data_IF_925967277696
#
_entry.id   IF_925967277696
#
_cell.length_a   1.000
_cell.length_b   1.000
_cell.length_c   1.000
_cell.angle_alpha   90.00
_cell.angle_beta   90.00
_cell.angle_gamma   90.00
#
_symmetry.space_group_name_H-M   'P 1'
#
loop_
_entity.id
_entity.type
_entity.pdbx_description
1 polymer ?
#
# COMPACT_ATOMS: atom_id res chain seq x y z
N UNK A 1 5.34 18.71 20.99
CA UNK A 1 3.65 19.35 21.49
C UNK A 1 3.90 20.73 20.13
N UNK A 2 3.74 20.24 19.34
CA UNK A 2 3.47 21.18 17.82
C UNK A 2 1.81 21.64 18.11
N UNK A 3 2.04 22.68 18.01
CA UNK A 3 0.36 23.38 18.01
C UNK A 3 -0.60 22.63 16.74
N UNK A 4 -1.99 22.45 17.35
CA UNK A 4 -2.86 21.37 16.52
C UNK A 4 -3.55 22.37 15.03
N UNK A 5 -3.14 23.69 15.55
CA UNK A 5 -3.50 24.70 14.36
C UNK A 5 -2.49 25.48 13.78
N UNK A 6 -2.11 26.07 12.48
CA UNK A 6 -1.19 27.08 11.85
C UNK A 6 -1.29 27.14 10.75
N UNK A 7 -0.11 28.24 10.46
CA UNK A 7 -0.07 28.94 8.81
C UNK A 7 1.13 29.33 8.65
N UNK A 8 1.56 28.88 7.57
CA UNK A 8 3.16 28.53 7.14
C UNK A 8 2.89 29.13 4.96
N UNK A 9 3.79 29.54 5.18
CA UNK A 9 4.28 30.27 3.19
C UNK A 9 5.24 29.29 3.61
N UNK A 10 5.45 28.51 2.29
CA UNK A 10 6.70 28.24 1.73
C UNK A 10 6.72 28.17 -0.36
N UNK A 11 7.81 28.52 -0.59
CA UNK A 11 7.80 28.61 -2.34
C UNK A 11 6.55 29.14 -2.94
N UNK A 12 6.10 30.50 -2.17
CA UNK A 12 4.79 31.30 -2.72
C UNK A 12 3.97 30.51 -2.17
N UNK A 13 3.41 29.39 -1.80
CA UNK A 13 2.25 28.90 -1.49
C UNK A 13 1.93 28.83 -0.24
N UNK A 14 0.81 29.51 0.54
CA UNK A 14 0.78 29.38 1.34
C UNK A 14 -0.35 28.61 1.92
N UNK A 15 -0.22 27.72 3.28
CA UNK A 15 -0.58 27.10 3.77
C UNK A 15 -1.24 26.85 5.50
N UNK A 16 -2.77 26.42 5.05
CA UNK A 16 -3.22 26.26 6.56
C UNK A 16 -3.56 24.52 6.43
N UNK A 17 -3.93 24.52 7.72
CA UNK A 17 -3.52 23.34 8.71
C UNK A 17 -4.33 23.26 10.07
N UNK A 18 -4.48 21.89 9.91
CA UNK A 18 -5.01 21.25 11.35
C UNK A 18 -5.36 19.92 10.99
N UNK A 19 -4.63 19.27 12.23
CA UNK A 19 -4.13 18.01 12.61
C UNK A 19 -5.97 17.51 13.72
N UNK A 20 -6.05 16.25 13.95
CA UNK A 20 -6.44 15.85 15.08
C UNK A 20 -5.58 14.01 15.14
N UNK A 21 -5.96 13.74 16.29
CA UNK A 21 -5.69 12.25 16.56
C UNK A 21 -6.18 11.62 18.04
N UNK A 22 -7.11 10.64 17.86
CA UNK A 22 -7.61 10.18 19.23
C UNK A 22 -7.30 8.54 19.36
N UNK A 23 -7.40 7.97 20.68
CA UNK A 23 -7.56 6.60 20.70
C UNK A 23 -8.44 5.94 20.19
N UNK A 24 -9.53 6.59 19.78
CA UNK A 24 -11.06 5.27 19.41
C UNK A 24 -11.58 5.36 20.92
N UNK A 25 -12.59 4.12 20.67
CA UNK A 25 -13.35 3.56 21.38
C UNK A 25 -13.10 2.20 22.03
N UNK A 26 -12.39 1.51 21.36
CA UNK A 26 -11.78 0.05 21.50
C UNK A 26 -10.43 -0.13 22.14
N UNK A 27 -9.79 0.63 21.16
CA UNK A 27 -8.19 0.50 21.73
C UNK A 27 -7.73 1.26 23.09
N UNK A 28 -6.77 0.59 23.95
CA UNK A 28 -6.35 1.31 24.78
C UNK A 28 -5.02 2.12 24.66
N UNK A 29 -4.27 2.06 23.64
CA UNK A 29 -3.35 2.75 23.50
C UNK A 29 -3.54 3.12 22.14
N UNK A 30 -2.99 4.72 21.73
CA UNK A 30 -2.98 5.04 20.29
C UNK A 30 -1.47 4.72 19.89
N UNK A 31 -1.63 4.00 19.02
CA UNK A 31 -0.58 3.60 17.84
C UNK A 31 0.09 4.45 17.08
N UNK A 32 -1.15 5.63 16.40
CA UNK A 32 -0.61 6.09 15.48
C UNK A 32 0.01 7.54 16.01
N UNK A 33 0.90 8.06 15.28
CA UNK A 33 1.14 9.43 15.25
C UNK A 33 1.57 10.08 14.35
N UNK A 34 1.22 12.01 14.35
CA UNK A 34 0.97 12.55 13.36
C UNK A 34 2.45 13.64 13.56
N UNK A 35 2.98 14.42 12.42
CA UNK A 35 3.80 15.43 12.34
C UNK A 35 3.98 16.18 11.59
N UNK A 36 3.70 17.80 11.79
CA UNK A 36 3.63 18.64 11.58
C UNK A 36 4.73 19.94 11.80
N UNK A 37 5.35 20.04 10.73
CA UNK A 37 6.13 21.49 10.20
C UNK A 37 6.06 21.83 9.17
N UNK A 38 6.98 23.14 9.18
CA UNK A 38 7.10 23.65 8.17
C UNK A 38 7.21 23.47 6.24
N UNK A 39 5.95 23.20 6.12
CA UNK A 39 5.45 22.75 4.55
C UNK A 39 5.71 21.16 4.57
N UNK A 40 5.78 20.41 5.93
CA UNK A 40 5.72 18.78 5.72
C UNK A 40 4.79 18.37 6.36
N UNK A 41 3.66 17.41 6.15
CA UNK A 41 2.77 16.81 6.79
C UNK A 41 3.00 15.25 7.09
N UNK A 42 3.11 14.91 8.18
CA UNK A 42 2.91 13.10 7.98
C UNK A 42 1.70 12.31 9.07
N UNK A 43 1.14 11.43 9.01
CA UNK A 43 0.63 10.36 9.16
C UNK A 43 0.95 9.12 9.60
N UNK A 44 1.50 8.18 10.78
CA UNK A 44 1.91 7.17 11.03
C UNK A 44 1.10 6.14 11.71
N UNK A 45 0.77 4.83 11.08
CA UNK A 45 -0.38 3.93 11.91
C UNK A 45 0.40 2.96 12.31
N UNK A 46 1.03 2.69 13.56
CA UNK A 46 1.76 1.91 14.10
C UNK A 46 1.00 0.38 14.36
N UNK A 47 1.93 -0.95 13.70
CA UNK A 47 1.53 -1.91 13.34
C UNK A 47 2.26 -2.79 14.34
N UNK A 48 1.98 -3.79 15.37
CA UNK A 48 2.87 -4.75 15.87
C UNK A 48 2.27 -5.39 17.47
N UNK A 49 2.31 -6.15 17.57
CA UNK A 49 2.44 -6.65 19.76
C UNK A 49 2.67 -5.79 20.28
N UNK A 50 1.71 -5.23 21.55
CA UNK A 50 2.35 -4.60 22.36
C UNK A 50 2.36 -2.90 22.26
N UNK A 51 3.54 -2.44 22.62
CA UNK A 51 4.17 -1.29 22.92
C UNK A 51 4.59 -1.31 21.13
N UNK A 52 5.28 -2.38 20.22
CA UNK A 52 5.41 -2.41 19.35
C UNK A 52 4.82 -0.89 18.24
N UNK A 53 3.76 -0.79 17.60
CA UNK A 53 3.15 0.11 17.12
C UNK A 53 3.35 1.19 17.31
N UNK A 54 3.29 1.75 18.75
CA UNK A 54 3.73 3.44 19.28
C UNK A 54 4.81 3.32 18.94
N UNK A 55 5.93 3.07 19.38
CA UNK A 55 7.39 2.94 19.11
C UNK A 55 7.39 3.12 17.43
N UNK A 56 7.48 2.84 16.99
CA UNK A 56 7.36 2.29 15.37
C UNK A 56 7.34 3.71 14.51
N UNK A 57 5.57 3.95 15.04
CA UNK A 57 4.88 5.10 14.42
C UNK A 57 5.65 6.80 14.49
N UNK A 58 5.96 6.40 16.01
CA UNK A 58 6.79 7.92 16.42
C UNK A 58 8.09 7.57 16.02
N UNK A 59 8.92 6.87 16.17
CA UNK A 59 10.20 7.07 15.56
C UNK A 59 10.15 7.60 13.57
N UNK A 60 8.94 7.28 13.27
CA UNK A 60 8.98 7.24 11.64
C UNK A 60 8.45 8.55 11.33
N UNK A 61 7.52 9.50 12.60
CA UNK A 61 7.50 10.71 11.91
C UNK A 61 8.53 11.39 12.40
N UNK A 62 8.80 11.22 13.82
CA UNK A 62 10.27 12.12 14.02
C UNK A 62 11.16 12.06 13.31
N UNK A 63 11.95 10.98 12.27
CA UNK A 63 13.03 10.97 12.06
C UNK A 63 12.57 11.89 10.51
N UNK A 64 11.70 11.30 10.01
CA UNK A 64 11.61 12.03 8.80
C UNK A 64 10.99 13.57 8.67
N UNK A 65 10.61 14.45 10.14
CA UNK A 65 10.77 15.57 10.54
C UNK A 65 12.09 16.13 11.14
N UNK A 66 13.06 15.47 11.51
CA UNK A 66 14.56 15.68 11.60
C UNK A 66 15.01 15.49 10.18
N UNK A 67 15.05 14.83 9.31
CA UNK A 67 15.76 14.87 8.55
C UNK A 67 15.58 15.82 7.04
N UNK A 68 14.40 16.30 7.13
CA UNK A 68 13.63 17.25 6.58
C UNK A 68 13.88 18.87 6.75
N UNK A 69 13.96 18.60 8.17
CA UNK A 69 13.93 20.15 8.91
C UNK A 69 15.79 20.48 8.46
N UNK A 70 16.81 19.44 9.12
CA UNK A 70 17.96 19.88 8.72
C UNK A 70 18.12 20.56 7.52
N UNK A 71 17.37 19.88 6.09
CA UNK A 71 17.44 20.59 5.15
C UNK A 71 17.16 21.81 4.70
N UNK A 72 16.05 22.63 5.43
CA UNK A 72 15.62 23.64 5.60
C UNK A 72 14.08 23.48 5.01
N UNK A 73 13.12 24.57 5.55
CA UNK A 73 12.09 24.77 5.22
C UNK A 73 11.04 24.73 4.32
N UNK A 74 11.81 24.04 3.14
CA UNK A 74 11.20 23.56 1.53
C UNK A 74 11.49 24.61 0.74
N UNK A 75 10.96 24.45 -0.57
CA UNK A 75 10.47 23.30 -0.97
C UNK A 75 11.78 22.41 -1.15
N UNK A 76 11.72 21.30 -0.92
CA UNK A 76 12.41 20.24 -0.99
C UNK A 76 12.72 19.61 -2.18
N UNK A 77 13.25 18.73 -2.76
CA UNK A 77 13.05 17.83 -3.89
C UNK A 77 11.89 16.23 -3.26
N UNK A 78 11.31 15.65 -4.78
CA UNK A 78 10.51 14.67 -4.24
C UNK A 78 11.68 13.52 -3.37
N UNK A 79 13.56 13.48 -4.30
CA UNK A 79 14.21 11.96 -3.70
C UNK A 79 13.90 12.51 -1.80
N UNK A 80 14.49 14.12 -1.51
CA UNK A 80 14.57 14.44 -0.53
C UNK A 80 13.62 13.69 0.42
N UNK A 81 12.00 13.58 0.77
CA UNK A 81 11.11 12.70 1.07
C UNK A 81 11.23 11.25 0.93
N UNK A 82 11.93 10.64 -0.18
CA UNK A 82 11.62 9.28 -0.10
C UNK A 82 12.93 9.19 0.04
N UNK A 83 14.13 9.84 0.45
CA UNK A 83 15.08 9.41 1.63
C UNK A 83 14.76 9.45 2.97
N UNK A 84 14.01 10.43 3.35
CA UNK A 84 13.78 10.86 4.55
C UNK A 84 12.18 9.45 5.24
N UNK A 85 11.70 8.67 4.32
CA UNK A 85 11.23 7.64 4.75
C UNK A 85 11.65 6.26 4.93
N UNK A 86 12.94 6.41 3.73
CA UNK A 86 14.25 5.48 3.86
C UNK A 86 14.72 5.68 5.38
N UNK A 87 15.37 6.44 5.76
CA UNK A 87 15.94 6.67 7.08
C UNK A 87 14.69 6.38 8.16
N UNK A 88 13.41 6.52 8.16
CA UNK A 88 12.94 6.35 8.96
C UNK A 88 12.92 4.62 9.01
N UNK A 89 12.87 3.89 7.72
CA UNK A 89 13.03 2.29 7.78
C UNK A 89 13.86 1.80 8.41
N UNK A 90 14.95 2.33 7.75
CA UNK A 90 16.31 2.04 8.73
C UNK A 90 16.32 2.08 10.10
N UNK A 91 15.69 3.03 10.88
CA UNK A 91 15.97 3.27 12.00
C UNK A 91 14.65 2.43 12.95
N UNK A 92 13.43 2.36 12.32
CA UNK A 92 12.62 1.64 13.03
C UNK A 92 12.72 -0.41 12.84
N UNK A 93 13.95 -0.33 11.51
CA UNK A 93 13.95 -1.97 11.42
C UNK A 93 15.53 -2.26 12.47
N UNK A 94 16.66 -1.02 12.45
CA UNK A 94 17.56 -1.09 13.68
C UNK A 94 16.87 -1.32 14.99
N UNK A 95 15.72 -0.60 15.34
CA UNK A 95 14.81 -0.75 16.54
C UNK A 95 14.33 -1.81 17.16
N UNK A 96 13.71 -2.71 15.87
CA UNK A 96 13.26 -3.90 16.07
C UNK A 96 14.27 -5.24 15.99
N UNK A 97 15.17 -4.38 15.44
CA UNK A 97 16.52 -5.91 15.75
C UNK A 97 17.32 -5.68 17.41
N UNK A 98 17.31 -4.58 17.81
CA UNK A 98 17.92 -3.69 19.07
C UNK A 98 17.43 -4.82 20.27
N UNK A 99 15.94 -4.45 20.45
CA UNK A 99 14.75 -4.60 21.26
C UNK A 99 13.73 -6.17 21.03
N UNK A 100 14.22 -7.40 21.59
CA UNK A 100 13.27 -8.57 21.57
C UNK A 100 12.05 -8.24 21.04
N UNK A 101 11.52 -7.48 21.99
CA UNK A 101 10.44 -6.64 22.63
C UNK A 101 9.38 -6.17 21.41
N UNK A 102 10.19 -5.94 20.21
CA UNK A 102 9.67 -4.88 19.64
C UNK A 102 10.33 -5.55 18.08
N UNK A 103 10.17 -6.84 18.30
CA UNK A 103 10.40 -7.69 16.83
C UNK A 103 8.76 -7.67 16.41
N UNK A 104 9.38 -7.43 15.44
CA UNK A 104 8.16 -6.97 14.25
C UNK A 104 6.99 -5.88 13.86
N UNK A 105 7.79 -5.00 15.17
CA UNK A 105 7.08 -3.66 15.13
C UNK A 105 7.27 -3.14 13.62
N UNK A 106 6.34 -2.14 12.61
CA UNK A 106 6.59 -1.26 11.50
C UNK A 106 5.54 -0.45 11.69
N UNK A 107 5.12 0.17 10.97
CA UNK A 107 4.24 1.56 10.80
C UNK A 107 4.09 1.84 9.43
N UNK A 108 2.71 2.42 8.91
CA UNK A 108 2.08 2.95 7.79
C UNK A 108 3.03 4.45 7.69
N UNK A 109 3.06 4.78 6.49
CA UNK A 109 3.59 6.46 6.55
C UNK A 109 2.77 7.25 5.51
N UNK A 110 2.21 7.97 5.45
CA UNK A 110 1.27 9.01 4.34
C UNK A 110 1.84 10.27 4.58
N UNK A 111 2.96 10.93 3.86
CA UNK A 111 3.24 12.39 3.92
C UNK A 111 3.37 13.19 2.53
N UNK A 112 2.35 14.49 3.20
CA UNK A 112 2.56 15.55 2.10
C UNK A 112 3.98 16.46 2.50
N UNK A 113 4.74 17.07 1.38
CA UNK A 113 5.51 17.99 1.68
C UNK A 113 5.39 19.08 0.56
N UNK A 114 5.81 20.25 0.04
CA UNK A 114 6.39 21.13 -0.85
C UNK A 114 7.22 20.88 -1.35
N UNK A 115 7.56 20.86 -2.59
CA UNK A 115 8.71 20.25 -3.74
C UNK A 115 9.12 21.01 -4.18
N UNK A 116 9.96 21.49 -5.54
CA UNK A 116 10.53 22.30 -6.32
C UNK A 116 11.17 20.78 -7.32
N UNK A 117 10.73 21.25 -8.27
CA UNK A 117 11.01 19.95 -9.48
C UNK A 117 10.79 20.83 -10.76
N UNK A 118 12.13 21.17 -11.31
CA UNK A 118 11.91 21.87 -12.87
C UNK A 118 11.61 23.02 -12.71
N UNK A 119 11.92 23.58 -11.54
CA UNK A 119 11.65 25.03 -11.30
C UNK A 119 9.82 25.56 -10.77
N UNK A 120 9.21 24.56 -10.90
CA UNK A 120 7.32 24.75 -10.36
C UNK A 120 7.75 24.07 -8.94
N UNK A 121 6.82 24.70 -8.02
CA UNK A 121 6.60 24.53 -6.82
C UNK A 121 5.13 23.19 -6.71
N UNK A 122 5.73 22.33 -6.19
CA UNK A 122 4.57 21.18 -6.53
C UNK A 122 4.40 20.70 -5.04
N UNK A 123 2.82 19.81 -4.92
CA UNK A 123 2.60 19.30 -3.70
C UNK A 123 3.12 18.03 -3.93
N UNK A 124 4.47 17.44 -3.61
CA UNK A 124 4.33 15.93 -3.31
C UNK A 124 4.19 15.32 -2.11
N UNK A 125 3.29 13.93 -2.27
CA UNK A 125 2.24 12.91 -1.55
C UNK A 125 3.51 11.94 -1.47
N UNK A 126 4.31 11.30 -0.67
CA UNK A 126 4.70 10.29 -0.42
C UNK A 126 3.86 8.70 0.25
N UNK A 127 3.98 7.91 -0.35
CA UNK A 127 2.99 6.28 0.59
C UNK A 127 3.86 5.16 0.67
N UNK A 128 3.49 4.55 2.19
CA UNK A 128 4.33 3.13 2.45
C UNK A 128 2.53 2.59 3.44
N UNK A 129 1.89 2.16 3.03
CA UNK A 129 0.72 1.79 3.90
C UNK A 129 -0.15 1.83 3.24
N UNK A 130 -1.20 1.43 4.10
CA UNK A 130 -2.75 1.74 3.98
C UNK A 130 -3.48 2.64 4.28
N UNK A 131 -2.72 3.62 5.17
CA UNK A 131 -3.12 5.42 5.06
C UNK A 131 -3.03 5.74 3.81
N UNK A 132 -4.00 6.69 3.91
CA UNK A 132 -4.18 7.50 2.64
C UNK A 132 -4.43 9.01 2.84
N UNK A 133 -4.44 9.70 1.37
CA UNK A 133 -4.19 10.57 0.86
C UNK A 133 -4.49 11.12 0.12
N UNK A 134 -5.83 11.75 0.06
CA UNK A 134 -6.94 12.83 -0.26
C UNK A 134 -6.78 14.03 -0.90
N UNK A 135 -6.97 14.25 -2.00
CA UNK A 135 -7.18 15.76 -2.54
C UNK A 135 -8.90 15.96 -3.17
N UNK A 136 -8.74 17.24 -2.08
CA UNK A 136 -10.92 17.91 -2.13
C UNK A 136 -10.15 19.05 -3.47
N UNK A 137 -10.48 18.78 -4.70
CA UNK A 137 -10.07 19.67 -5.58
C UNK A 137 -11.85 19.75 -6.57
N UNK A 138 -11.81 21.39 -6.78
CA UNK A 138 -13.22 21.41 -7.94
C UNK A 138 -15.14 20.98 -7.05
N UNK A 139 -14.65 20.65 -5.44
CA UNK A 139 -15.60 19.97 -5.16
C UNK A 139 -15.82 18.56 -4.92
N UNK A 140 -14.87 17.74 -5.87
CA UNK A 140 -14.39 16.51 -5.78
C UNK A 140 -13.51 16.14 -5.05
N UNK A 141 -13.72 15.08 -4.06
CA UNK A 141 -12.28 14.35 -3.33
C UNK A 141 -11.93 12.82 -4.63
N UNK A 142 -10.76 13.07 -4.64
CA UNK A 142 -10.04 12.03 -5.07
C UNK A 142 -8.66 11.27 -4.33
N UNK A 143 -8.98 10.00 -4.10
CA UNK A 143 -7.94 9.24 -2.96
C UNK A 143 -6.81 9.45 -4.47
N UNK A 144 -5.66 10.12 -4.05
CA UNK A 144 -4.73 10.12 -4.44
C UNK A 144 -3.27 8.81 -4.19
N UNK A 145 -3.14 8.21 -3.06
CA UNK A 145 -2.60 7.07 -2.65
C UNK A 145 -3.07 5.87 -3.11
N UNK A 146 -2.20 5.00 -3.47
CA UNK A 146 -2.83 3.15 -3.70
C UNK A 146 -2.42 2.42 -1.75
N UNK A 147 -3.60 1.87 -1.56
CA UNK A 147 -3.14 1.15 -0.24
C UNK A 147 -2.46 0.35 -0.40
N UNK A 148 -1.31 0.13 0.02
CA UNK A 148 -0.56 -0.92 0.43
C UNK A 148 -1.13 -2.44 1.52
N UNK A 149 -2.18 -2.83 0.50
CA UNK A 149 -3.22 -3.78 1.58
C UNK A 149 -3.31 -5.15 0.35
N UNK A 150 -3.73 -6.05 0.88
CA UNK A 150 -4.09 -7.25 0.58
C UNK A 150 -5.47 -7.07 -0.28
N UNK A 151 -6.36 -6.24 -0.02
CA UNK A 151 -7.99 -5.61 -0.94
C UNK A 151 -7.45 -4.66 -1.25
N UNK A 152 -6.35 -4.02 -1.54
CA UNK A 152 -5.97 -2.70 -2.41
C UNK A 152 -5.28 -3.78 -3.62
N UNK A 153 -4.57 -4.90 -3.42
CA UNK A 153 -3.87 -5.63 -4.50
C UNK A 153 -5.09 -5.91 -5.17
N UNK A 154 -6.01 -6.76 -4.68
CA UNK A 154 -6.66 -7.57 -5.46
C UNK A 154 -8.24 -6.70 -6.18
N UNK A 155 -7.94 -5.27 -5.21
CA UNK A 155 -9.16 -4.52 -6.14
C UNK A 155 -8.25 -3.86 -7.27
N UNK A 156 -6.93 -3.84 -7.15
CA UNK A 156 -6.36 -3.03 -8.05
C UNK A 156 -6.24 -4.47 -9.43
N UNK A 157 -5.96 -5.56 -9.38
CA UNK A 157 -5.99 -6.79 -10.56
C UNK A 157 -7.15 -6.70 -10.87
N UNK A 158 -8.54 -6.38 -10.27
CA UNK A 158 -9.82 -6.17 -11.10
C UNK A 158 -10.30 -7.73 -10.30
N UNK A 159 -10.06 -8.34 -9.49
CA UNK A 159 -10.73 -9.35 -8.77
C UNK A 159 -11.37 -9.21 -7.82
N UNK A 160 -11.38 -7.86 -7.06
CA UNK A 160 -12.80 -7.56 -5.77
C UNK A 160 -13.36 -6.11 -6.64
N UNK A 161 -14.57 -5.67 -6.06
CA UNK A 161 -14.69 -4.62 -6.37
C UNK A 161 -14.88 -3.81 -5.23
N UNK A 162 -14.97 -2.99 -5.17
CA UNK A 162 -14.66 -1.51 -4.06
C UNK A 162 -15.84 -2.15 -2.83
N UNK A 163 -16.64 -2.51 -3.13
CA UNK A 163 -17.94 -3.07 -1.99
C UNK A 163 -17.57 -4.28 -1.67
N UNK A 164 -16.63 -5.08 -2.08
CA UNK A 164 -16.13 -6.44 -1.87
C UNK A 164 -15.05 -6.32 -0.73
N UNK A 165 -13.80 -5.29 -0.98
CA UNK A 165 -12.81 -4.85 -0.44
C UNK A 165 -13.14 -4.43 0.49
N UNK A 166 -14.14 -3.70 0.84
CA UNK A 166 -14.43 -3.18 2.04
C UNK A 166 -14.87 -4.10 3.41
N UNK A 167 -15.22 -5.02 2.93
CA UNK A 167 -15.98 -6.47 3.38
C UNK A 167 -15.38 -7.30 4.02
N UNK A 168 -14.22 -7.47 3.16
CA UNK A 168 -13.06 -8.71 2.57
C UNK A 168 -12.83 -9.10 4.59
N UNK A 169 -12.74 -10.14 4.84
CA UNK A 169 -12.33 -10.90 6.20
C UNK A 169 -10.95 -10.17 6.41
N UNK A 170 -10.09 -10.28 5.05
CA UNK A 170 -8.59 -9.90 5.61
C UNK A 170 -8.03 -8.15 4.93
N UNK A 171 -9.17 -7.74 5.10
CA UNK A 171 -9.01 -6.01 4.41
C UNK A 171 -7.77 -5.47 5.24
N UNK A 172 -7.54 -5.79 6.44
CA UNK A 172 -6.26 -5.20 7.33
C UNK A 172 -5.11 -6.39 7.35
N UNK A 173 -4.73 -6.29 6.75
CA UNK A 173 -3.40 -7.08 5.89
C UNK A 173 -2.68 -6.19 5.14
N UNK A 174 -1.94 -5.28 5.32
CA UNK A 174 -0.59 -4.74 4.55
C UNK A 174 0.48 -5.52 4.50
N UNK A 175 0.60 -4.95 3.01
CA UNK A 175 1.48 -5.78 2.19
C UNK A 175 2.58 -4.73 2.01
N UNK A 176 2.69 -3.78 2.50
CA UNK A 176 4.26 -2.72 2.90
C UNK A 176 4.11 -1.96 3.74
N UNK A 177 4.91 -1.76 4.90
CA UNK A 177 5.13 -0.83 5.60
C UNK A 177 6.60 -0.53 6.67
N UNK A 178 7.03 0.58 6.88
CA UNK A 178 8.01 1.08 7.02
C UNK A 178 8.59 -0.03 8.80
N UNK A 179 9.73 -0.37 8.33
CA UNK A 179 10.33 -0.94 9.58
C UNK A 179 10.56 -3.02 9.52
N UNK A 180 9.59 -2.99 8.51
CA UNK A 180 9.23 -4.51 8.61
C UNK A 180 10.38 -5.46 7.61
N UNK A 181 10.93 -4.77 6.23
CA UNK A 181 12.08 -4.92 5.63
C UNK A 181 13.01 -4.01 5.93
N UNK A 182 14.27 -4.76 5.48
CA UNK A 182 15.56 -3.38 5.69
C UNK A 182 15.48 -2.79 4.38
N UNK A 183 14.74 -2.67 3.26
CA UNK A 183 14.44 -1.59 2.29
C UNK A 183 13.03 -1.65 2.12
N UNK A 184 12.26 -0.05 2.01
CA UNK A 184 10.48 -0.39 1.44
C UNK A 184 10.44 0.11 0.32
N UNK A 185 10.03 -0.06 -0.38
CA UNK A 185 9.30 0.54 -1.64
C UNK A 185 8.62 1.73 -1.17
N UNK A 186 8.72 3.23 -1.92
CA UNK A 186 8.02 4.39 -1.57
C UNK A 186 7.27 4.71 -2.89
N UNK A 187 6.06 4.67 -2.79
CA UNK A 187 5.00 5.10 -3.80
C UNK A 187 4.85 7.12 -3.34
N UNK A 188 4.92 7.03 -5.34
CA UNK A 188 5.36 9.03 -4.91
C UNK A 188 4.72 9.76 -5.99
N UNK A 189 4.02 10.59 -5.51
CA UNK A 189 3.18 11.52 -6.24
C UNK A 189 3.24 13.02 -6.28
N UNK A 190 3.29 13.81 -7.73
CA UNK A 190 3.60 14.96 -7.78
C UNK A 190 2.07 15.82 -8.24
N UNK A 191 1.71 16.91 -7.62
CA UNK A 191 0.50 17.77 -7.93
C UNK A 191 0.73 19.30 -8.04
N UNK A 192 0.28 19.97 -8.92
CA UNK A 192 0.62 20.98 -9.27
C UNK A 192 -0.16 21.66 -8.19
N UNK A 193 -0.12 22.39 -7.45
CA UNK A 193 -1.08 23.37 -6.15
C UNK A 193 -2.02 23.86 -6.87
N UNK A 194 -3.07 23.64 -6.55
CA UNK A 194 -4.23 24.82 -7.13
C UNK A 194 -4.75 25.51 -5.59
N UNK A 195 -5.07 26.97 -5.77
CA UNK A 195 -5.89 27.53 -4.33
C UNK A 195 -6.97 27.26 -4.12
N UNK A 196 -7.39 26.83 -3.15
CA UNK A 196 -8.72 26.42 -2.86
C UNK A 196 -8.53 24.93 -2.86
N UNK A 197 -7.32 24.10 -3.16
CA UNK A 197 -7.25 22.52 -2.78
C UNK A 197 -7.33 22.60 -1.70
N UNK A 198 -7.85 21.56 -1.08
CA UNK A 198 -7.58 21.18 0.32
C UNK A 198 -7.36 19.25 0.35
N UNK A 199 -6.38 18.75 1.03
CA UNK A 199 -5.82 17.38 1.16
C UNK A 199 -5.84 17.37 2.38
N UNK A 200 -6.44 15.65 2.63
CA UNK A 200 -6.61 14.83 4.02
C UNK A 200 -5.60 13.73 4.03
N UNK A 201 -4.66 13.92 4.68
CA UNK A 201 -3.73 12.26 5.36
C UNK A 201 -4.49 12.25 6.34
N UNK A 202 -4.91 10.47 6.56
CA UNK A 202 -5.58 10.03 7.56
C UNK A 202 -4.88 8.61 7.67
N UNK A 203 -5.20 8.10 9.10
CA UNK A 203 -4.69 6.43 9.28
C UNK A 203 -6.31 5.69 9.16
N UNK A 204 -6.16 4.24 8.37
CA UNK A 204 -7.67 3.91 8.34
C UNK A 204 -8.50 3.99 8.88
N UNK A 205 -8.44 3.85 10.59
CA UNK A 205 -9.40 4.34 11.26
C UNK A 205 -10.53 4.93 11.42
N UNK A 206 -10.51 6.08 10.21
CA UNK A 206 -11.07 7.31 9.78
C UNK A 206 -11.93 6.28 8.99
N UNK A 207 -11.39 5.50 7.71
CA UNK A 207 -11.73 5.57 6.57
C UNK A 207 -12.76 4.14 6.65
N UNK A 208 -12.25 3.02 7.94
CA UNK A 208 -12.83 1.91 7.83
C UNK A 208 -14.51 2.56 8.83
N UNK A 209 -14.56 3.95 8.94
CA UNK A 209 -15.75 4.37 10.01
C UNK A 209 -16.80 4.89 8.93
N UNK A 210 -15.49 5.90 8.77
CA UNK A 210 -16.43 6.93 7.60
C UNK A 210 -16.37 6.88 6.05
N UNK A 211 -17.14 7.03 5.31
CA UNK A 211 -17.56 7.07 3.95
C UNK A 211 -17.02 8.27 3.14
N UNK A 212 -16.11 7.84 1.84
CA UNK A 212 -15.91 8.77 1.09
C UNK A 212 -17.08 10.03 0.66
N UNK A 213 -18.56 9.77 0.99
CA UNK A 213 -19.54 10.91 0.87
C UNK A 213 -19.54 11.47 2.32
N UNK A 214 -19.32 10.88 3.23
CA UNK A 214 -19.34 11.97 4.28
C UNK A 214 -17.71 12.81 4.67
N UNK A 215 -17.11 12.08 4.45
CA UNK A 215 -15.19 13.07 4.50
C UNK A 215 -15.95 14.48 3.15
N UNK A 216 -16.31 14.02 2.45
CA UNK A 216 -16.36 14.89 1.44
C UNK A 216 -17.50 16.12 2.00
N UNK A 217 -18.47 15.83 2.33
CA UNK A 217 -19.39 16.68 2.83
C UNK A 217 -18.99 17.18 4.08
N UNK A 218 -17.94 16.88 5.12
CA UNK A 218 -17.24 17.59 6.18
C UNK A 218 -16.36 18.35 5.58
N UNK A 219 -15.35 18.09 4.91
CA UNK A 219 -14.54 18.68 4.22
C UNK A 219 -14.93 19.98 3.33
N UNK A 220 -16.14 20.08 2.98
CA UNK A 220 -16.87 20.95 1.69
C UNK A 220 -17.39 21.97 2.82
N UNK A 221 -18.14 21.68 4.69
CA UNK A 221 -19.30 22.24 5.22
C UNK A 221 -18.40 23.02 6.02
N UNK A 222 -17.39 22.33 6.08
CA UNK A 222 -15.96 23.16 7.13
C UNK A 222 -15.32 23.90 6.61
N UNK A 223 -15.11 25.37 6.97
CA UNK A 223 -13.72 26.04 6.21
C UNK A 223 -12.41 26.09 7.08
N UNK A 224 -12.42 25.23 8.14
CA UNK A 224 -11.41 25.62 9.43
C UNK A 224 -10.71 24.16 9.30
N UNK A 225 -9.82 24.11 8.72
CA UNK A 225 -9.57 22.79 9.07
C UNK A 225 -9.22 22.02 10.16
N UNK A 226 -9.02 22.52 11.36
CA UNK A 226 -8.60 21.80 12.61
C UNK A 226 -10.60 21.50 12.67
N UNK A 227 -10.97 22.23 12.78
CA UNK A 227 -12.43 21.92 12.97
C UNK A 227 -13.58 20.76 11.68
N UNK A 228 -12.62 21.25 10.75
CA UNK A 228 -12.60 19.57 9.88
C UNK A 228 -12.54 18.13 10.67
N UNK A 229 -11.13 18.60 10.88
CA UNK A 229 -10.63 17.00 11.48
C UNK A 229 -11.22 16.68 12.63
N UNK A 230 -11.40 17.57 13.37
CA UNK A 230 -11.88 17.42 14.70
C UNK A 230 -13.63 16.75 14.70
N UNK A 231 -14.28 17.36 13.46
CA UNK A 231 -15.17 16.61 12.87
C UNK A 231 -15.23 15.19 12.36
N UNK A 232 -14.29 15.15 11.64
CA UNK A 232 -14.41 14.23 10.94
C UNK A 232 -13.72 13.21 12.29
N UNK A 233 -12.82 12.95 13.53
CA UNK A 233 -12.61 12.15 14.46
C UNK A 233 -13.93 11.86 15.02
N UNK A 234 -14.57 12.91 15.55
CA UNK A 234 -15.88 12.76 16.13
C UNK A 234 -16.83 11.85 15.52
N UNK A 235 -17.54 11.72 14.38
CA UNK A 235 -18.13 11.03 13.68
C UNK A 235 -17.49 9.29 13.01
N UNK A 236 -16.07 9.55 13.09
CA UNK A 236 -15.31 7.99 13.14
C UNK A 236 -15.86 7.35 14.62
N UNK A 237 -15.58 8.15 15.41
CA UNK A 237 -15.97 7.48 16.98
C UNK A 237 -17.55 7.31 17.62
N UNK A 238 -18.31 7.84 16.77
CA UNK A 238 -19.67 7.65 16.37
C UNK A 238 -20.19 6.68 15.72
N UNK A 239 -19.42 6.30 14.34
CA UNK A 239 -19.84 5.25 13.57
C UNK A 239 -19.09 3.61 14.59
N UNK A 240 -18.14 3.86 15.28
CA UNK A 240 -17.48 2.70 16.27
C UNK A 240 -16.52 2.65 16.77
N UNK A 241 -15.55 3.86 16.34
CA UNK A 241 -14.36 3.98 16.88
C UNK A 241 -13.32 2.90 17.15
N UNK A 242 -13.68 1.86 16.25
CA UNK A 242 -12.79 0.38 16.59
C UNK A 242 -11.44 0.21 16.43
N UNK A 243 -10.94 1.06 15.73
CA UNK A 243 -9.11 1.83 15.73
C UNK A 243 -8.96 2.92 16.26
N UNK A 244 -7.40 3.29 16.13
CA UNK A 244 -6.91 4.92 16.64
C UNK A 244 -7.54 5.31 15.21
N UNK A 245 -7.68 6.76 15.37
CA UNK A 245 -7.84 7.64 14.32
C UNK A 245 -6.93 8.70 14.52
N UNK A 246 -6.43 9.07 13.38
CA UNK A 246 -5.54 10.12 12.83
C UNK A 246 -5.55 10.93 11.95
N UNK A 247 -5.67 12.21 12.09
CA UNK A 247 -5.71 12.77 9.87
C UNK A 247 -5.07 14.21 10.39
N UNK A 248 -4.97 14.55 9.43
CA UNK A 248 -4.31 16.48 9.09
C UNK A 248 -5.07 16.78 8.06
N UNK A 249 -5.62 18.00 8.43
CA UNK A 249 -6.44 18.57 7.20
C UNK A 249 -5.25 19.27 6.61
N UNK A 250 -5.11 19.66 5.12
CA UNK A 250 -3.84 20.79 4.67
C UNK A 250 -4.59 21.57 3.78
N UNK A 251 -5.18 23.42 3.63
CA UNK A 251 -5.17 24.03 2.57
C UNK A 251 -3.90 24.20 1.87
N UNK A 252 -4.25 24.48 0.61
CA UNK A 252 -3.64 25.52 -0.29
C UNK A 252 -4.46 27.16 -0.19
N UNK A 253 -3.92 28.20 0.19
CA UNK A 253 -4.20 29.38 0.25
C UNK A 253 -3.63 30.15 -0.98
N UNK A 254 -4.20 31.48 -1.17
CA UNK A 254 -3.67 32.01 -1.67
C UNK A 254 -2.53 32.75 -1.00
N UNK A 255 -1.39 33.45 -1.70
CA UNK A 255 -0.44 33.84 -0.71
C UNK A 255 -0.91 35.43 -0.97
N UNK A 256 -1.04 35.91 -1.90
CA UNK A 256 -1.72 36.99 -1.84
C UNK A 256 -0.85 37.78 -2.94
N UNK A 257 0.07 36.80 -3.86
CA UNK A 257 1.07 37.30 -4.25
C UNK A 257 0.63 36.85 -5.81
N UNK A 258 -0.44 36.47 -6.53
CA UNK A 258 -0.93 36.29 -7.51
C UNK A 258 0.04 36.69 -9.01
N UNK A 259 -0.19 35.97 -9.81
CA UNK A 259 0.54 35.48 -10.97
C UNK A 259 1.22 37.55 -11.38
N UNK A 260 1.99 37.75 -11.14
CA UNK A 260 2.27 38.97 -12.53
C UNK A 260 2.72 39.17 -13.71
N UNK A 261 1.56 38.55 -14.35
CA UNK A 261 1.67 38.78 -15.69
C UNK A 261 0.31 37.52 -16.09
N UNK A 262 -1.06 38.09 -16.23
CA UNK A 262 -1.15 37.93 -17.52
C UNK A 262 -2.94 38.78 -17.14
N UNK A 263 -3.54 39.73 -17.83
CA UNK A 263 -4.79 40.42 -18.21
C UNK A 263 -5.82 40.03 -17.76
N UNK A 264 -6.06 40.80 -16.40
CA UNK A 264 -7.53 41.08 -17.00
C UNK A 264 -8.56 40.69 -18.09
N UNK A 265 -9.40 40.07 -17.83
CA UNK A 265 -10.87 40.09 -18.72
C UNK A 265 -11.86 39.65 -18.04
N UNK A 266 -12.40 40.83 -17.98
CA UNK A 266 -13.62 41.30 -17.32
C UNK A 266 -14.58 40.71 -18.07
N UNK A 267 -15.85 40.09 -17.49
CA UNK A 267 -17.50 39.81 -17.72
C UNK A 267 -17.85 38.72 -18.93
N UNK A 268 -18.44 38.10 -18.77
CA UNK A 268 -19.96 38.33 -18.42
C UNK A 268 -20.54 37.16 -18.02
N UNK A 269 -21.80 37.45 -17.15
CA UNK A 269 -22.74 36.17 -16.99
C UNK A 269 -23.72 36.55 -18.04
N UNK A 270 -24.54 35.63 -17.88
CA UNK A 270 -26.08 35.53 -19.13
C UNK A 270 -26.64 34.69 -17.78
N UNK A 271 -28.42 35.31 -18.51
CA UNK A 271 -29.23 35.01 -17.42
C UNK A 271 -29.93 33.80 -17.30
N UNK A 272 -30.82 33.17 -16.56
CA UNK A 272 -32.02 32.30 -16.28
C UNK A 272 -32.73 32.69 -17.22
N UNK A 273 -33.29 31.37 -17.72
CA UNK A 273 -34.64 31.17 -18.56
C UNK A 273 -35.24 30.39 -18.86
N UNK A 274 -36.57 30.17 -18.28
CA UNK A 274 -37.96 29.70 -17.74
C UNK A 274 -38.30 28.63 -18.65
N UNK A 275 -38.93 27.36 -18.08
CA UNK A 275 -40.39 26.62 -18.23
C UNK A 275 -40.25 26.29 -19.69
N UNK A 276 -40.29 25.02 -19.62
CA UNK A 276 -41.38 23.94 -20.20
C UNK A 276 -41.77 22.79 -19.40
N UNK A 277 -43.16 22.58 -19.00
CA UNK A 277 -43.83 21.54 -18.82
C UNK A 277 -44.24 20.63 -20.11
N UNK A 278 -44.54 19.59 -19.79
CA UNK A 278 -45.46 18.41 -20.71
C UNK A 278 -44.74 17.06 -20.46
N UNK A 279 -45.56 16.34 -19.56
CA UNK A 279 -46.10 15.47 -19.60
C UNK A 279 -47.15 14.94 -20.73
N UNK A 280 -47.40 13.85 -21.66
CA UNK A 280 -48.18 12.88 -21.51
C UNK A 280 -47.95 11.41 -21.88
N UNK A 281 -48.27 10.45 -20.96
CA UNK A 281 -49.14 9.05 -21.65
C UNK A 281 -49.76 8.85 -22.72
N UNK A 282 -49.06 7.81 -23.50
CA UNK A 282 -50.68 6.85 -23.74
C UNK A 282 -49.52 5.59 -24.40
N UNK A 283 -49.84 4.59 -24.58
CA UNK A 283 -50.23 3.59 -24.78
C UNK A 283 -49.72 2.93 -26.27
N UNK A 284 -49.62 1.52 -26.36
CA UNK A 284 -50.17 0.92 -27.09
C UNK A 284 -49.60 -0.70 -26.66
N UNK A 285 -50.59 -2.26 -26.95
CA UNK A 285 -51.17 -3.06 -25.98
C UNK A 285 -50.79 -4.13 -26.41
N UNK A 286 -50.64 -5.48 -26.09
CA UNK A 286 -51.01 -6.48 -26.54
C UNK A 286 -50.00 -7.81 -26.82
N UNK A 287 -49.85 -9.17 -25.93
CA UNK A 287 -51.06 -9.97 -25.97
C UNK A 287 -51.16 -11.06 -25.11
N UNK A 288 -51.92 -11.80 -24.29
CA UNK A 288 -52.75 -12.78 -23.93
C UNK A 288 -51.70 -13.50 -22.80
N UNK A 289 -51.80 -14.20 -21.95
CA UNK A 289 -53.56 -14.49 -21.10
C UNK A 289 -52.91 -15.69 -21.10
N UNK A 290 -52.80 -16.85 -19.37
CA UNK A 290 -53.43 -17.36 -18.93
C UNK A 290 -54.57 -18.64 -19.04
N UNK A 291 -55.04 -19.95 -18.97
CA UNK A 291 -54.92 -20.04 -17.08
C UNK A 291 -54.24 -21.40 -17.07
N UNK A 292 -54.20 -21.30 -15.35
CA UNK A 292 -54.06 -22.44 -14.50
C UNK A 292 -55.65 -23.41 -14.47
N UNK A 293 -55.42 -24.53 -14.46
CA UNK A 293 -55.79 -25.22 -13.17
C UNK A 293 -55.49 -26.89 -12.60
N UNK A 294 -55.42 -26.88 -11.11
CA UNK A 294 -56.10 -27.50 -10.51
C UNK A 294 -55.30 -29.17 -10.44
N UNK A 295 -54.66 -29.67 -9.46
CA UNK A 295 -55.26 -30.96 -8.10
C UNK A 295 -56.31 -31.67 -7.90
N UNK A 296 -56.42 -32.56 -7.76
CA UNK A 296 -56.56 -33.65 -6.91
C UNK A 296 -57.02 -35.18 -6.94
N UNK A 297 -56.41 -36.39 -6.87
CA UNK A 297 -56.73 -37.49 -5.86
C UNK A 297 -56.37 -38.19 -6.15
N UNK A 298 -56.28 -38.93 -4.54
CA UNK A 298 -55.80 -40.56 -3.79
C UNK A 298 -57.00 -41.58 -4.84
N UNK A 299 -56.24 -42.94 -4.76
CA UNK A 299 -56.70 -43.96 -3.84
C UNK A 299 -56.00 -45.05 -4.33
N UNK A 300 -55.75 -45.62 -3.50
CA UNK A 300 -56.27 -47.54 -3.06
C UNK A 300 -55.24 -48.31 -4.44
N UNK A 301 -55.28 -49.74 -3.91
CA UNK A 301 -54.94 -50.05 -2.56
C UNK A 301 -54.45 -51.73 -3.13
N UNK A 302 -54.48 -52.63 -1.71
CA UNK A 302 -54.80 -54.33 -1.96
C UNK A 302 -53.63 -54.88 -1.73
N UNK A 303 -53.03 -55.68 -0.88
CA UNK A 303 -53.89 -56.77 -0.32
C UNK A 303 -52.40 -57.88 -0.15
N UNK A 304 -52.18 -58.76 0.08
CA UNK A 304 -52.47 -59.37 1.11
C UNK A 304 -51.59 -60.98 2.11
N UNK A 305 -51.58 -61.50 2.95
CA UNK A 305 -51.43 -62.40 3.94
C UNK A 305 -50.09 -62.85 3.58
N UNK A 306 -49.56 -63.43 4.44
CA UNK A 306 -49.36 -64.14 5.51
C UNK A 306 -48.96 -65.61 5.43
N UNK A 307 -47.89 -66.44 5.73
CA UNK A 307 -48.13 -67.72 6.37
C UNK A 307 -47.20 -68.43 6.67
N UNK A 308 -46.62 -68.74 8.01
CA UNK A 308 -45.49 -69.65 8.55
C UNK A 308 -46.29 -70.94 8.57
N UNK A 309 -45.70 -72.14 9.22
CA UNK A 309 -44.56 -72.76 9.83
C UNK A 309 -44.32 -73.90 8.87
N UNK A 310 -43.67 -75.27 10.33
CA UNK A 310 -42.01 -75.27 10.21
C UNK A 310 -41.99 -77.16 10.11
N UNK A 311 -40.41 -76.85 10.27
CA UNK A 311 -39.40 -77.93 11.28
C UNK A 311 -38.44 -78.72 10.19
N UNK A 312 -37.64 -78.67 11.84
CA UNK A 312 -36.23 -78.73 12.01
C UNK A 312 -35.66 -80.13 10.94
N UNK A 313 -34.20 -80.28 11.24
CA UNK A 313 -33.20 -81.09 10.86
C UNK A 313 -31.84 -81.33 10.36
N UNK A 314 -30.84 -81.54 11.20
CA UNK A 314 -29.73 -82.15 10.95
C UNK A 314 -29.16 -81.55 9.88
N UNK A 315 -27.43 -81.12 10.49
CA UNK A 315 -26.09 -81.06 9.92
C UNK A 315 -25.75 -82.04 9.76
N UNK A 316 -24.31 -82.30 9.27
CA UNK A 316 -23.40 -81.78 7.92
C UNK A 316 -22.74 -82.51 6.90
N UNK A 317 -22.03 -81.77 5.95
CA UNK A 317 -20.51 -81.90 5.55
C UNK A 317 -21.10 -82.48 3.87
N UNK A 318 -20.48 -81.79 2.61
CA UNK A 318 -20.21 -81.88 1.37
C UNK A 318 -19.61 -81.33 0.70
N UNK A 319 -18.32 -81.02 0.67
CA UNK A 319 -17.29 -80.76 -0.25
C UNK A 319 -17.70 -79.40 -0.88
N UNK A 320 -16.81 -78.38 -0.61
CA UNK A 320 -16.37 -77.24 -1.26
C UNK A 320 -15.38 -77.64 -2.72
N UNK A 321 -15.94 -77.30 -4.05
CA UNK A 321 -15.50 -77.02 -5.08
C UNK A 321 -14.57 -75.58 -5.07
N UNK A 322 -13.13 -75.20 -4.61
CA UNK A 322 -13.10 -74.02 -5.44
C UNK A 322 -13.19 -73.66 -6.86
N UNK A 323 -14.47 -73.04 -7.38
CA UNK A 323 -14.47 -72.03 -8.19
C UNK A 323 -14.00 -70.56 -8.26
N UNK A 324 -12.86 -70.03 -8.66
CA UNK A 324 -12.28 -68.64 -8.85
C UNK A 324 -13.50 -68.16 -9.50
N UNK A 325 -13.98 -66.99 -8.03
CA UNK A 325 -13.84 -65.64 -8.14
C UNK A 325 -14.71 -64.91 -9.63
N UNK A 326 -15.93 -64.43 -10.04
CA UNK A 326 -16.14 -63.73 -10.69
C UNK A 326 -15.53 -62.20 -10.82
N UNK A 327 -14.93 -61.32 -11.61
CA UNK A 327 -14.50 -60.17 -11.60
C UNK A 327 -15.69 -58.85 -10.82
N UNK A 328 -14.97 -58.44 -9.40
CA UNK A 328 -15.62 -57.48 -8.77
C UNK A 328 -16.33 -56.12 -9.69
N UNK A 329 -17.87 -56.37 -9.57
CA UNK A 329 -17.57 -55.24 -10.86
C UNK A 329 -17.66 -54.10 -9.94
N UNK A 330 -16.75 -53.08 -10.40
CA UNK A 330 -16.31 -52.11 -10.30
C UNK A 330 -17.88 -51.44 -9.73
N UNK A 331 -17.76 -50.73 -8.14
CA UNK A 331 -18.97 -50.26 -7.83
C UNK A 331 -19.38 -48.83 -8.52
N UNK A 332 -19.96 -48.65 -8.67
CA UNK A 332 -19.93 -46.84 -9.61
C UNK A 332 -19.37 -45.79 -7.89
N UNK A 333 -19.88 -46.21 -6.98
CA UNK A 333 -19.19 -45.59 -5.75
C UNK A 333 -17.71 -45.82 -5.91
N UNK A 334 -17.15 -46.52 -5.97
CA UNK A 334 -15.49 -47.28 -5.95
C UNK A 334 -15.01 -46.22 -6.97
N UNK A 335 -15.72 -45.75 -7.98
CA UNK A 335 -15.54 -45.14 -9.56
C UNK A 335 -14.97 -43.58 -8.82
N UNK A 336 -16.30 -43.06 -8.48
CA UNK A 336 -16.59 -42.08 -7.96
C UNK A 336 -15.58 -41.90 -6.70
N UNK A 337 -15.20 -42.52 -5.82
CA UNK A 337 -14.04 -41.79 -4.63
C UNK A 337 -12.57 -42.04 -5.66
N UNK A 338 -12.26 -43.04 -6.33
CA UNK A 338 -10.97 -42.92 -7.23
C UNK A 338 -10.80 -41.45 -7.83
N UNK A 339 -12.42 -40.89 -8.55
CA UNK A 339 -12.16 -39.73 -9.30
C UNK A 339 -11.94 -38.85 -8.13
N UNK A 340 -12.68 -38.63 -6.87
CA UNK A 340 -12.36 -37.49 -6.33
C UNK A 340 -10.73 -37.96 -5.59
N UNK A 341 -10.52 -38.75 -5.47
CA UNK A 341 -8.82 -38.97 -4.68
C UNK A 341 -8.25 -38.45 -6.04
N UNK A 342 -8.37 -38.31 -7.34
CA UNK A 342 -7.79 -37.75 -8.30
C UNK A 342 -7.82 -36.69 -8.50
N UNK A 343 -8.91 -36.16 -7.99
CA UNK A 343 -9.27 -34.08 -8.19
C UNK A 343 -8.87 -34.58 -7.08
N UNK A 344 -8.61 -34.59 -5.85
CA UNK A 344 -7.83 -34.19 -4.88
C UNK A 344 -6.39 -33.92 -4.91
N UNK A 345 -5.65 -35.15 -5.72
CA UNK A 345 -4.51 -35.29 -5.62
C UNK A 345 -3.78 -34.57 -7.19
N UNK A 346 -4.99 -34.10 -7.71
CA UNK A 346 -4.53 -33.34 -9.39
C UNK A 346 -4.51 -31.67 -8.91
N UNK A 347 -5.51 -30.96 -7.85
CA UNK A 347 -5.67 -30.12 -7.47
C UNK A 347 -4.78 -29.46 -6.38
N UNK A 348 -4.22 -30.68 -5.76
CA UNK A 348 -3.33 -30.08 -4.72
C UNK A 348 -1.20 -30.48 -5.81
N UNK A 349 -1.74 -30.98 -6.26
CA UNK A 349 -0.35 -30.96 -7.44
C UNK A 349 -0.72 -29.51 -8.28
N UNK A 350 -1.80 -29.53 -8.73
CA UNK A 350 -1.91 -27.54 -9.29
C UNK A 350 -1.65 -26.72 -8.01
N UNK A 351 -2.20 -26.40 -7.17
CA UNK A 351 -2.01 -25.59 -6.22
C UNK A 351 -0.83 -25.65 -5.49
N UNK A 352 0.39 -27.04 -5.91
CA UNK A 352 2.18 -26.80 -5.39
C UNK A 352 2.37 -26.23 -6.79
N UNK A 353 1.96 -26.70 -7.74
CA UNK A 353 2.74 -25.97 -9.19
C UNK A 353 2.18 -24.58 -8.84
N UNK A 354 1.17 -23.77 -9.27
CA UNK A 354 1.19 -22.42 -9.18
C UNK A 354 2.08 -21.68 -8.01
N UNK A 355 2.05 -22.09 -6.53
CA UNK A 355 3.15 -21.86 -5.52
C UNK A 355 4.50 -21.73 -5.98
N UNK A 356 4.80 -23.15 -6.60
CA UNK A 356 6.07 -22.96 -6.98
C UNK A 356 6.62 -21.21 -7.74
N UNK A 357 5.52 -21.30 -8.83
CA UNK A 357 6.13 -20.15 -9.84
C UNK A 357 5.28 -18.70 -9.68
N UNK A 358 4.39 -18.85 -9.01
CA UNK A 358 3.68 -16.92 -8.93
C UNK A 358 4.63 -16.42 -8.39
N UNK A 359 6.13 -16.22 -8.06
CA UNK A 359 6.97 -15.46 -7.53
C UNK A 359 8.19 -15.67 -8.44
N UNK A 360 8.86 -13.69 -9.24
CA UNK A 360 10.30 -13.72 -9.54
C UNK A 360 11.30 -13.91 -8.70
N UNK A 361 12.35 -14.04 -8.73
CA UNK A 361 13.73 -12.96 -7.69
C UNK A 361 14.47 -12.73 -8.71
N UNK A 362 15.19 -11.72 -7.98
CA UNK A 362 16.50 -11.33 -8.79
C UNK A 362 17.72 -12.33 -7.38
N UNK A 363 18.84 -12.86 -8.44
CA UNK A 363 19.94 -13.77 -8.14
C UNK A 363 20.92 -13.61 -8.28
N UNK A 364 21.70 -14.22 -8.46
CA UNK A 364 23.28 -14.48 -9.26
C UNK A 364 23.38 -16.00 -9.54
N UNK A 365 24.18 -15.85 -10.58
CA UNK A 365 24.04 -17.10 -11.79
C UNK A 365 25.58 -16.28 -12.65
N UNK A 366 26.36 -17.79 -12.57
CA UNK A 366 27.77 -17.34 -13.48
C UNK A 366 28.49 -15.87 -13.55
N UNK A 367 28.53 -15.45 -12.13
CA UNK A 367 29.39 -13.86 -11.77
C UNK A 367 27.91 -12.98 -12.57
N UNK A 368 26.94 -13.09 -12.90
CA UNK A 368 26.32 -11.95 -12.98
C UNK A 368 24.64 -11.97 -12.67
N UNK A 369 24.39 -10.72 -12.12
CA UNK A 369 22.26 -10.46 -12.04
C UNK A 369 21.32 -10.92 -12.81
N UNK A 370 20.77 -11.95 -12.00
CA UNK A 370 19.83 -12.62 -13.25
C UNK A 370 18.21 -12.86 -12.48
N UNK A 371 17.79 -12.59 -13.35
CA UNK A 371 15.98 -12.53 -12.92
C UNK A 371 15.78 -13.99 -13.45
N UNK A 372 14.72 -14.85 -12.09
CA UNK A 372 14.45 -16.26 -12.17
C UNK A 372 13.43 -15.91 -12.11
N UNK A 373 12.21 -16.89 -12.62
CA UNK A 373 10.71 -17.03 -12.34
C UNK A 373 11.20 -18.58 -11.57
N UNK A 374 10.49 -18.17 -10.04
CA UNK A 374 10.00 -19.28 -9.06
C UNK A 374 10.87 -19.05 -7.84
N UNK A 375 10.50 -19.64 -6.71
CA UNK A 375 11.03 -19.40 -5.47
C UNK A 375 12.73 -19.25 -5.36
N UNK A 376 13.01 -18.80 -4.63
CA UNK A 376 15.00 -18.96 -4.28
C UNK A 376 14.91 -20.41 -3.66
N UNK A 377 15.62 -20.34 -4.05
CA UNK A 377 16.01 -22.34 -3.68
C UNK A 377 15.43 -23.50 -3.86
N UNK A 378 14.22 -22.92 -5.21
CA UNK A 378 13.04 -23.95 -5.41
C UNK A 378 12.18 -24.75 -4.58
N UNK A 379 11.02 -25.43 -5.06
CA UNK A 379 9.94 -25.47 -3.69
C UNK A 379 9.72 -27.24 -4.52
N UNK A 380 9.86 -28.42 -3.85
CA UNK A 380 9.56 -29.74 -3.97
C UNK A 380 10.36 -30.25 -5.01
N UNK A 381 10.04 -30.32 -6.29
CA UNK A 381 10.98 -30.71 -7.58
C UNK A 381 10.65 -29.74 -8.83
N UNK A 382 10.70 -28.14 -8.33
CA UNK A 382 10.28 -27.17 -9.09
C UNK A 382 11.62 -26.67 -8.49
N UNK A 383 12.92 -26.18 -9.75
CA UNK A 383 13.45 -25.60 -9.62
C UNK A 383 13.45 -24.41 -10.07
N UNK A 384 13.77 -23.29 -9.69
CA UNK A 384 13.41 -21.78 -10.21
C UNK A 384 14.28 -21.42 -12.06
N UNK A 385 13.77 -21.06 -13.21
CA UNK A 385 13.96 -21.45 -14.40
C UNK A 385 14.67 -19.58 -14.36
N UNK A 386 15.60 -19.57 -15.16
CA UNK A 386 16.37 -18.32 -15.52
C UNK A 386 15.42 -17.55 -16.61
N UNK A 387 15.26 -16.44 -16.66
CA UNK A 387 14.11 -15.84 -17.60
C UNK A 387 14.47 -14.69 -18.24
N UNK A 388 15.36 -13.41 -17.63
CA UNK A 388 16.34 -12.82 -18.52
C UNK A 388 17.39 -12.15 -17.46
N UNK A 389 18.75 -12.28 -18.18
CA UNK A 389 19.86 -12.11 -17.85
C UNK A 389 20.34 -10.87 -18.15
N UNK A 390 21.27 -10.12 -16.47
CA UNK A 390 21.31 -8.50 -16.80
C UNK A 390 22.91 -8.84 -17.11
N UNK A 391 22.77 -7.29 -17.57
CA UNK A 391 24.18 -6.68 -17.89
C UNK A 391 25.20 -6.77 -16.46
N UNK A 392 24.74 -6.33 -15.44
CA UNK A 392 25.24 -6.30 -14.19
C UNK A 392 26.14 -7.58 -14.28
N UNK A 393 27.11 -7.03 -13.65
CA UNK A 393 28.29 -7.92 -13.13
C UNK A 393 28.54 -8.11 -11.71
N UNK A 394 28.60 -9.14 -11.28
CA UNK A 394 28.95 -9.45 -9.80
C UNK A 394 29.79 -8.50 -8.78
N UNK A 395 30.95 -8.39 -9.93
CA UNK A 395 32.03 -7.22 -9.39
C UNK A 395 31.55 -5.82 -8.76
N UNK A 396 30.46 -5.22 -9.57
CA UNK A 396 30.28 -3.80 -9.61
C UNK A 396 28.94 -4.06 -8.25
N UNK A 397 28.68 -4.87 -7.97
CA UNK A 397 27.73 -4.88 -7.02
C UNK A 397 27.79 -4.57 -5.40
N UNK A 398 27.66 -3.46 -4.84
CA UNK A 398 27.68 -3.45 -3.49
C UNK A 398 27.62 -4.05 -3.08
N UNK A 399 28.59 -4.74 -1.78
CA UNK A 399 28.96 -5.70 -0.64
C UNK A 399 27.55 -5.78 0.14
N UNK A 400 27.04 -4.44 0.39
CA UNK A 400 25.79 -4.75 1.54
C UNK A 400 24.29 -5.51 0.75
N UNK A 401 24.54 -5.43 -0.57
CA UNK A 401 23.47 -6.04 -1.52
C UNK A 401 23.54 -7.04 -2.12
N UNK A 402 25.21 -8.27 -2.03
CA UNK A 402 25.61 -9.19 -2.57
C UNK A 402 24.87 -10.27 -1.69
N UNK A 403 24.79 -10.08 -0.19
CA UNK A 403 24.25 -11.02 0.69
C UNK A 403 22.84 -11.34 0.68
N UNK A 404 21.61 -10.01 -0.14
CA UNK A 404 20.53 -10.48 -0.30
C UNK A 404 20.56 -10.91 -1.68
N UNK A 405 20.93 -10.58 -2.63
CA UNK A 405 20.94 -11.15 -3.80
C UNK A 405 21.72 -12.81 -3.84
N UNK A 406 22.43 -13.10 -2.79
CA UNK A 406 23.06 -14.71 -2.66
C UNK A 406 21.44 -15.17 -1.75
N UNK A 407 21.24 -15.02 -1.45
CA UNK A 407 19.23 -15.35 -0.59
C UNK A 407 18.21 -15.61 -1.76
N UNK A 408 18.68 -14.45 -2.80
CA UNK A 408 17.52 -14.39 -3.83
C UNK A 408 16.44 -13.73 -3.16
N UNK A 409 16.63 -12.60 -4.16
CA UNK A 409 15.74 -10.98 -3.71
C UNK A 409 14.16 -11.60 -4.65
N UNK A 410 13.20 -11.88 -3.78
CA UNK A 410 11.98 -12.44 -4.05
C UNK A 410 11.01 -11.03 -4.35
N UNK A 411 10.63 -11.10 -5.76
CA UNK A 411 9.51 -10.04 -6.33
C UNK A 411 8.33 -10.76 -6.89
N UNK A 412 7.20 -9.96 -6.72
CA UNK A 412 5.59 -10.41 -6.78
C UNK A 412 5.78 -10.52 -8.62
N UNK A 413 6.37 -9.90 -9.14
CA UNK A 413 5.87 -9.83 -10.59
C UNK A 413 7.63 -9.52 -11.50
N UNK A 414 7.40 -9.79 -12.51
CA UNK A 414 8.71 -9.76 -13.47
C UNK A 414 8.53 -7.90 -14.08
N UNK A 415 8.20 -7.47 -13.87
CA UNK A 415 7.87 -5.63 -13.79
C UNK A 415 8.95 -5.59 -13.01
N UNK A 416 8.37 -5.93 -11.56
CA UNK A 416 9.21 -5.55 -9.98
C UNK A 416 10.58 -6.15 -9.97
N UNK A 417 10.71 -7.11 -10.58
CA UNK A 417 12.20 -7.84 -10.02
C UNK A 417 13.10 -6.84 -11.30
N UNK A 418 12.25 -6.28 -12.79
CA UNK A 418 13.21 -5.52 -13.50
C UNK A 418 13.70 -3.99 -12.78
N UNK A 419 12.03 -3.36 -12.16
CA UNK A 419 12.70 -2.08 -11.46
C UNK A 419 13.88 -2.56 -10.59
N UNK A 420 13.69 -3.34 -9.74
CA UNK A 420 14.42 -3.85 -8.10
C UNK A 420 15.95 -3.74 -9.29
N UNK A 421 16.07 -4.47 -10.36
CA UNK A 421 17.60 -4.21 -11.47
C UNK A 421 17.97 -2.92 -11.74
N UNK A 422 16.83 -1.82 -11.82
CA UNK A 422 17.04 -0.78 -12.74
C UNK A 422 17.41 0.09 -11.62
N UNK A 423 16.75 0.02 -10.17
CA UNK A 423 17.36 0.74 -9.45
C UNK A 423 18.47 0.50 -8.46
N UNK A 424 19.27 -1.38 -8.87
CA UNK A 424 20.49 -1.19 -8.61
C UNK A 424 21.42 -1.13 -9.41
N UNK A 425 21.58 -0.59 -10.86
CA UNK A 425 22.19 -0.22 -11.87
C UNK A 425 22.62 1.20 -11.35
N UNK A 426 21.14 2.00 -11.06
CA UNK A 426 21.56 3.62 -11.10
C UNK A 426 22.23 3.84 -9.30
N UNK A 427 21.88 2.70 -8.63
CA UNK A 427 22.89 2.86 -7.35
C UNK A 427 24.33 2.34 -7.67
N UNK A 428 24.64 1.44 -8.25
CA UNK A 428 26.06 1.17 -9.15
C UNK A 428 26.90 2.37 -9.67
N UNK A 429 26.15 2.97 -10.42
CA UNK A 429 26.46 4.40 -11.12
C UNK A 429 26.95 5.26 -10.25
N UNK A 430 26.06 5.84 -9.39
CA UNK A 430 26.05 6.72 -8.22
C UNK A 430 27.22 6.60 -7.45
N UNK A 431 27.65 5.39 -7.34
CA UNK A 431 29.06 4.56 -6.13
C UNK A 431 29.86 4.75 -6.97
N UNK A 432 30.52 4.71 -8.59
CA UNK A 432 31.01 4.50 -8.93
C UNK A 432 32.26 5.76 -8.98
N UNK A 433 33.39 6.00 -8.28
CA UNK A 433 34.52 6.94 -8.17
C UNK A 433 34.42 7.59 -9.57
N UNK A 434 33.96 9.17 -9.32
CA UNK A 434 34.20 10.04 -10.51
C UNK A 434 35.74 9.81 -10.51
N UNK A 435 36.46 9.60 -11.64
CA UNK A 435 37.88 9.90 -12.03
C UNK A 435 38.00 11.16 -12.34
N UNK A 436 38.44 11.87 -11.35
CA UNK A 436 38.92 13.46 -11.01
C UNK A 436 40.48 13.41 -11.85
N UNK A 437 40.44 13.45 -12.93
CA UNK A 437 42.08 14.00 -13.76
C UNK A 437 42.69 14.86 -13.41
N UNK A 438 43.70 14.86 -12.26
CA UNK A 438 44.56 15.55 -11.72
C UNK A 438 45.58 15.78 -11.99
N UNK A 439 45.32 17.17 -12.88
CA UNK A 439 46.78 17.21 -13.78
C UNK A 439 47.23 18.21 -12.72
N UNK A 440 48.60 17.86 -12.67
CA UNK A 440 49.48 18.40 -11.61
C UNK A 440 50.17 19.98 -12.15
N UNK A 441 49.94 20.23 -11.15
CA UNK A 441 50.75 22.12 -11.61
C UNK A 441 52.45 21.83 -11.63
N UNK A 442 52.75 22.62 -12.67
CA UNK A 442 54.52 22.71 -12.44
C UNK A 442 54.84 24.17 -11.14
N UNK A 443 56.27 23.69 -10.66
CA UNK A 443 56.45 24.25 -9.07
C UNK A 443 57.27 25.47 -10.22
N UNK A 444 56.60 26.67 -9.46
CA UNK A 444 57.20 27.84 -9.52
C UNK A 444 58.09 28.76 -8.50
N UNK A 445 59.26 28.76 -8.74
CA UNK A 445 60.35 29.23 -7.94
C UNK A 445 60.08 30.37 -7.21
N UNK A 446 59.78 30.03 -5.97
CA UNK A 446 59.54 31.84 -4.69
C UNK A 446 60.93 32.12 -4.37
N UNK A 447 61.51 33.40 -4.21
CA UNK A 447 62.25 33.94 -3.82
C UNK A 447 62.29 34.91 -2.64
N UNK A 448 63.28 34.66 -1.83
CA UNK A 448 62.90 35.23 -0.26
C UNK A 448 63.61 36.54 -0.03
N UNK A 449 62.54 36.95 0.98
CA UNK A 449 62.68 38.79 1.40
C UNK A 449 63.91 38.27 2.80
N UNK A 450 64.81 39.35 2.57
CA UNK A 450 66.27 39.42 3.75
C UNK A 450 65.06 40.77 4.77
N UNK A 451 65.28 39.85 5.72
CA UNK A 451 64.60 41.24 7.26
C UNK A 451 66.09 41.95 7.73
N UNK A 452 66.31 43.51 7.68
CA UNK A 452 66.86 44.31 8.54
C UNK A 452 66.58 44.89 9.98
N UNK A 453 67.02 44.39 10.75
CA UNK A 453 66.47 44.79 12.56
C UNK A 453 67.29 46.31 12.55
N UNK A 454 66.09 47.33 12.87
CA UNK A 454 66.63 48.47 13.77
C UNK A 454 66.10 48.75 14.87
N UNK A 455 67.19 48.99 15.92
CA UNK A 455 66.36 49.62 16.99
C UNK A 455 67.54 50.16 17.63
N UNK A 456 67.20 51.52 18.22
CA UNK A 456 67.43 52.62 19.19
C UNK A 456 67.42 53.64 19.10
N UNK A 457 66.56 54.24 20.30
CA UNK A 457 66.72 56.23 20.52
C UNK A 457 65.11 56.40 20.12
N UNK A 458 64.31 56.67 21.09
CA UNK A 458 64.44 57.21 22.65
C UNK A 458 63.68 58.99 22.76
N UNK A 459 62.90 58.99 23.07
CA UNK A 459 62.09 60.19 23.49
C UNK A 459 61.13 60.58 24.20
#
# INVERSE_FOLDING_TARGET
>A
MSDPEGSTSAAGVRLRWGGASDVGRVREVNQDSLFVGTGLFVVADGMGGHAGGEVASRIAVETMGSELEREGSGPWRVLDLVTAVQAANDRVWAQSEHDPKLAGMGTTVVAIGLVEEDGETRVAIVNVGDSRAYRLSGGNLDQVSDDHSLVGELFREGRLTADEARVHPQKNIVTRAVGIERYVDVDEFQILPRTGDRYLLCSDGLTDEVTEDEITAVLRGIDEPEAAAQELVRQANAAGGRDNITLIVVDIVDDGMGPTGASDARRESLPDDDDFSHDPEQDTQSLLAVPDDRAHLQRAGTGSAAEEPPRRGDEPRGDEVPRGKAPRAITVRSLAFVLVVLGLVGGGAFLAYRYAQDTYHVGLEDDRVVIFEGRPGGFLWFDPSPVEDTDIDVDDVPAAVLDDLEAGVSQPTLQRARRYVTNLEDRIEDTRPSVTTTTRPTPTTSTEPTTTTTGVGGG
#
